data_IF_270967528141
#
_entry.id   IF_270967528141
#
_cell.length_a   1.000
_cell.length_b   1.000
_cell.length_c   1.000
_cell.angle_alpha   90.00
_cell.angle_beta   90.00
_cell.angle_gamma   90.00
#
_symmetry.space_group_name_H-M   'P 1'
#
loop_
_entity.id
_entity.type
_entity.pdbx_description
1 polymer ?
#
# COMPACT_ATOMS: atom_id res chain seq x y z
N UNK A 1 0.86 -0.85 10.88
CA UNK A 1 1.86 -1.43 9.71
C UNK A 1 3.00 -0.25 9.46
N UNK A 2 2.80 1.62 9.53
CA UNK A 2 3.88 2.04 9.34
C UNK A 2 4.87 2.14 10.26
N UNK A 3 5.09 1.65 11.31
CA UNK A 3 6.38 1.45 12.46
C UNK A 3 7.18 0.69 11.87
N UNK A 4 7.13 -0.35 10.86
CA UNK A 4 8.04 -1.26 10.66
C UNK A 4 8.79 -0.78 9.34
N UNK A 5 8.08 -0.28 8.19
CA UNK A 5 8.79 0.92 7.54
C UNK A 5 9.46 2.22 8.02
N UNK A 6 8.84 2.81 8.77
CA UNK A 6 9.68 3.76 9.59
C UNK A 6 11.14 3.10 10.55
N UNK A 7 11.05 1.53 11.10
CA UNK A 7 11.90 0.99 11.21
C UNK A 7 13.32 0.99 10.44
N UNK A 8 12.80 -0.15 9.09
CA UNK A 8 13.34 -0.40 7.95
C UNK A 8 14.46 0.73 7.49
N UNK A 9 13.72 2.46 7.55
CA UNK A 9 14.28 3.07 7.12
C UNK A 9 15.41 3.76 7.88
N UNK A 10 15.42 3.86 9.26
CA UNK A 10 16.13 4.33 10.24
C UNK A 10 17.47 3.96 10.76
N UNK A 11 16.94 2.19 10.60
CA UNK A 11 17.80 1.35 10.88
C UNK A 11 19.08 1.28 9.20
N UNK A 12 18.32 0.94 7.97
CA UNK A 12 19.14 0.74 6.89
C UNK A 12 19.24 1.49 6.25
N UNK A 13 18.49 2.86 5.84
CA UNK A 13 18.70 3.96 4.94
C UNK A 13 19.54 5.34 5.77
N UNK A 14 18.72 5.41 7.13
CA UNK A 14 19.32 6.52 7.84
C UNK A 14 20.91 6.41 8.53
N UNK A 15 20.79 5.51 9.37
CA UNK A 15 22.31 4.45 10.10
C UNK A 15 23.23 4.04 9.57
N UNK A 16 22.55 2.75 8.08
CA UNK A 16 23.15 1.99 7.65
C UNK A 16 24.94 2.84 6.69
N UNK A 17 25.58 2.64 6.51
CA UNK A 17 26.77 3.08 5.77
C UNK A 17 27.38 1.94 5.36
N UNK A 18 26.96 1.71 3.80
CA UNK A 18 27.20 0.82 3.09
C UNK A 18 27.88 1.77 1.99
N UNK A 19 29.04 0.96 1.95
CA UNK A 19 29.82 0.79 0.90
C UNK A 19 29.89 0.57 -0.82
N UNK A 20 28.45 0.21 -0.79
CA UNK A 20 27.61 -0.15 -1.85
C UNK A 20 26.52 -0.63 -2.36
N UNK A 21 25.37 -0.66 -3.09
CA UNK A 21 24.42 -0.84 -3.32
C UNK A 21 23.81 -2.15 -3.39
N UNK A 22 24.81 -3.31 -3.66
CA UNK A 22 24.65 -4.52 -3.70
C UNK A 22 24.75 -4.68 -1.81
N UNK A 23 25.19 -4.07 -0.93
CA UNK A 23 25.47 -4.23 0.49
C UNK A 23 24.19 -3.63 0.59
N UNK A 24 23.95 -2.92 0.49
CA UNK A 24 22.65 -2.20 0.73
C UNK A 24 21.08 -3.10 0.79
N UNK A 25 21.10 -3.87 -0.36
CA UNK A 25 20.23 -4.84 -0.93
C UNK A 25 20.15 -5.94 -0.11
N UNK A 26 21.86 -6.87 -0.29
CA UNK A 26 21.87 -7.89 1.32
C UNK A 26 21.48 -7.52 2.57
N UNK A 27 21.46 -6.31 3.28
CA UNK A 27 20.84 -5.84 4.43
C UNK A 27 19.77 -5.53 4.46
N UNK A 28 19.04 -4.90 3.44
CA UNK A 28 17.60 -5.11 3.57
C UNK A 28 16.72 -6.27 3.32
N UNK A 29 17.51 -7.30 2.61
CA UNK A 29 17.46 -8.67 2.49
C UNK A 29 17.12 -9.73 4.17
N UNK A 30 18.61 -9.28 4.38
CA UNK A 30 18.41 -10.29 5.97
C UNK A 30 17.68 -9.53 7.01
N UNK A 31 17.39 -7.75 6.82
CA UNK A 31 16.36 -7.47 7.99
C UNK A 31 15.32 -7.69 7.88
N UNK A 32 14.69 -8.04 6.69
CA UNK A 32 13.18 -8.65 5.95
C UNK A 32 13.15 -9.90 6.93
N UNK A 33 14.11 -11.30 6.48
CA UNK A 33 14.17 -12.10 6.85
C UNK A 33 14.41 -12.85 8.08
N UNK A 34 15.31 -11.89 9.09
CA UNK A 34 15.09 -11.83 10.58
C UNK A 34 13.29 -11.11 10.86
N UNK A 35 12.66 -10.41 10.24
CA UNK A 35 12.03 -9.48 10.65
C UNK A 35 10.47 -10.94 10.51
N UNK A 36 10.73 -11.68 9.38
CA UNK A 36 9.79 -12.39 9.52
C UNK A 36 10.00 -13.91 10.02
N UNK A 37 11.41 -14.48 10.41
CA UNK A 37 11.64 -15.48 11.30
C UNK A 37 11.10 -15.97 12.55
N UNK A 38 10.47 -14.68 12.85
CA UNK A 38 9.47 -15.04 14.35
C UNK A 38 8.49 -13.72 13.65
N UNK A 39 7.03 -14.43 13.05
CA UNK A 39 6.20 -14.19 12.49
C UNK A 39 5.24 -13.74 13.64
N UNK A 40 5.14 -12.57 14.21
CA UNK A 40 3.73 -11.90 14.48
C UNK A 40 2.96 -11.80 13.50
N UNK A 41 1.87 -13.01 13.57
CA UNK A 41 0.80 -12.78 12.25
C UNK A 41 -0.10 -11.64 12.26
N UNK A 42 0.59 -10.94 11.11
CA UNK A 42 -0.46 -9.68 11.24
C UNK A 42 -1.91 -10.47 11.22
N UNK A 43 -2.54 -9.78 12.22
CA UNK A 43 -3.95 -9.99 12.32
C UNK A 43 -4.79 -8.88 11.33
N UNK A 44 -5.12 -9.26 10.00
CA UNK A 44 -6.01 -8.98 9.62
C UNK A 44 -7.42 -9.04 10.20
N UNK A 45 -7.74 -7.63 11.08
CA UNK A 45 -8.95 -7.45 11.77
C UNK A 45 -10.20 -7.53 10.25
N UNK A 46 -10.26 -7.83 9.22
CA UNK A 46 -10.77 -7.89 8.73
C UNK A 46 -10.55 -8.76 7.01
N UNK A 47 -12.15 -9.92 7.47
CA UNK A 47 -11.25 -11.10 6.56
C UNK A 47 -10.89 -10.70 4.74
N UNK A 48 -10.64 -11.71 3.78
CA UNK A 48 -9.89 -11.35 2.52
C UNK A 48 -11.39 -10.89 1.87
N UNK A 49 -12.38 -11.63 2.14
CA UNK A 49 -13.49 -11.35 1.45
C UNK A 49 -14.35 -9.73 2.00
N UNK A 50 -13.86 -9.65 3.11
CA UNK A 50 -14.09 -8.11 3.96
C UNK A 50 -13.46 -6.62 2.91
N UNK A 51 -12.28 -7.21 2.70
CA UNK A 51 -11.22 -6.08 1.81
C UNK A 51 -11.85 -6.22 0.57
N UNK A 52 -12.09 -7.44 -0.24
CA UNK A 52 -12.41 -7.42 -1.44
C UNK A 52 -13.80 -6.77 -1.51
N UNK A 53 -14.86 -6.82 -1.15
CA UNK A 53 -16.29 -6.45 -0.89
C UNK A 53 -15.52 -4.26 -0.15
N UNK A 54 -15.11 -4.32 0.11
CA UNK A 54 -14.41 -3.07 -0.09
C UNK A 54 -14.03 -2.07 -0.79
N UNK A 55 -13.27 -3.09 -1.46
CA UNK A 55 -12.54 -2.45 -2.64
C UNK A 55 -13.75 -2.47 -4.32
N UNK A 56 -14.70 -3.67 -4.05
CA UNK A 56 -15.81 -3.48 -4.91
C UNK A 56 -16.43 -2.47 -5.16
N UNK A 57 -16.85 -2.29 -3.98
CA UNK A 57 -17.70 -1.10 -2.94
C UNK A 57 -17.40 0.68 -3.57
N UNK A 58 -15.90 0.62 -3.18
CA UNK A 58 -15.43 1.81 -3.54
C UNK A 58 -15.21 1.81 -5.27
N UNK A 59 -14.70 0.78 -5.93
CA UNK A 59 -14.62 0.90 -7.40
C UNK A 59 -16.20 1.25 -7.83
N UNK A 60 -16.98 1.11 -7.57
CA UNK A 60 -18.54 1.45 -7.65
C UNK A 60 -19.00 2.44 -7.87
N UNK A 61 -18.60 3.13 -6.43
CA UNK A 61 -18.92 4.58 -6.18
C UNK A 61 -17.69 5.43 -7.09
N UNK A 62 -16.86 5.02 -7.15
CA UNK A 62 -15.76 6.03 -8.13
C UNK A 62 -16.77 5.79 -10.09
N UNK A 63 -16.57 4.89 -10.32
CA UNK A 63 -17.34 4.67 -11.45
C UNK A 63 -18.80 5.54 -11.43
N UNK A 64 -19.55 5.35 -10.47
CA UNK A 64 -20.77 6.10 -10.28
C UNK A 64 -20.61 7.77 -10.09
N UNK A 65 -19.81 7.98 -9.72
CA UNK A 65 -19.22 9.85 -9.25
C UNK A 65 -18.50 10.13 -11.41
N UNK A 66 -17.66 9.36 -11.64
CA UNK A 66 -17.52 9.46 -13.32
C UNK A 66 -18.68 9.14 -14.12
N UNK A 67 -19.50 8.32 -13.81
CA UNK A 67 -20.31 8.30 -14.93
C UNK A 67 -21.31 9.77 -14.76
N UNK A 68 -22.23 10.04 -13.19
CA UNK A 68 -22.57 11.08 -12.88
C UNK A 68 -21.94 12.59 -13.68
N UNK A 69 -20.34 12.80 -13.67
CA UNK A 69 -20.00 13.64 -14.14
C UNK A 69 -19.84 13.66 -15.74
N UNK A 70 -20.12 12.69 -16.24
CA UNK A 70 -19.84 12.19 -17.55
C UNK A 70 -21.52 13.11 -18.49
N UNK A 71 -22.53 12.44 -17.43
CA UNK A 71 -23.66 13.18 -18.22
C UNK A 71 -24.39 14.24 -17.91
N UNK A 72 -23.54 15.02 -16.80
CA UNK A 72 -23.56 16.52 -16.64
C UNK A 72 -22.87 17.15 -17.62
N UNK A 73 -22.06 16.44 -18.15
CA UNK A 73 -21.13 17.52 -19.56
C UNK A 73 -22.02 17.24 -20.83
N UNK A 74 -23.42 16.71 -20.89
CA UNK A 74 -23.82 16.41 -21.90
C UNK A 74 -24.94 16.88 -21.90
N UNK A 75 -25.87 17.24 -21.19
CA UNK A 75 -26.68 18.20 -20.65
C UNK A 75 -26.71 19.52 -20.84
N UNK A 76 -25.69 20.01 -21.62
CA UNK A 76 -25.07 21.57 -21.83
C UNK A 76 -25.12 21.95 -23.10
N UNK A 77 -26.00 21.79 -24.01
CA UNK A 77 -25.80 21.72 -25.43
C UNK A 77 -27.26 21.90 -25.90
N UNK A 78 -28.53 22.96 -25.84
CA UNK A 78 -29.46 22.50 -25.86
C UNK A 78 -30.29 24.28 -25.50
N UNK A 79 -29.58 25.30 -26.40
CA UNK A 79 -29.73 26.33 -26.87
C UNK A 79 -28.65 27.13 -27.26
#
# INVERSE_FOLDING_TARGET
MERWFAELTNKQLRRGAYQSVSKLKAAIQAFIDAHQANPKPFVWTKTADQILASIARFAQRTFDLQAAQHVSRTTGTGH
#
